data_IF_928402123608
#
_entry.id   IF_928402123608
#
_cell.length_a   1.000
_cell.length_b   1.000
_cell.length_c   1.000
_cell.angle_alpha   90.00
_cell.angle_beta   90.00
_cell.angle_gamma   90.00
#
_symmetry.space_group_name_H-M   'P 1'
#
loop_
_entity.id
_entity.type
_entity.pdbx_description
1 polymer ?
#
# COMPACT_ATOMS: atom_id res chain seq x y z
N UNK A 1 14.60 -13.09 -10.63
CA UNK A 1 12.88 -13.40 -10.40
C UNK A 1 12.37 -13.24 -11.55
N UNK A 2 11.12 -14.40 -11.86
CA UNK A 2 10.51 -14.17 -13.16
C UNK A 2 9.39 -13.59 -13.30
N UNK A 3 9.20 -12.44 -13.63
CA UNK A 3 7.53 -12.10 -13.68
C UNK A 3 6.98 -12.82 -14.53
N UNK A 4 5.38 -13.44 -14.71
CA UNK A 4 4.83 -13.94 -15.56
C UNK A 4 3.08 -13.52 -15.28
N UNK A 5 2.31 -14.19 -15.99
CA UNK A 5 0.84 -13.81 -16.33
C UNK A 5 0.19 -14.05 -14.84
N UNK A 6 0.68 -15.00 -14.00
CA UNK A 6 0.22 -15.61 -13.06
C UNK A 6 0.31 -14.68 -11.99
N UNK A 7 1.55 -14.44 -11.61
CA UNK A 7 2.04 -13.46 -10.82
C UNK A 7 2.14 -12.30 -10.90
N UNK A 8 1.57 -11.56 -12.38
CA UNK A 8 1.08 -10.29 -12.71
C UNK A 8 -0.82 -10.37 -11.85
N UNK A 9 -1.53 -11.17 -12.33
CA UNK A 9 -2.73 -11.24 -11.75
C UNK A 9 -3.05 -11.39 -10.03
N UNK A 10 -1.63 -12.05 -9.18
CA UNK A 10 -1.80 -12.14 -8.18
C UNK A 10 -1.59 -10.58 -7.61
N UNK A 11 -0.27 -9.98 -8.47
CA UNK A 11 -0.27 -8.57 -7.76
C UNK A 11 -1.79 -7.80 -8.05
N UNK A 12 -2.68 -7.76 -9.26
CA UNK A 12 -3.46 -7.23 -9.06
C UNK A 12 -4.84 -7.13 -8.02
N UNK A 13 -4.59 -8.72 -7.85
CA UNK A 13 -5.61 -8.47 -6.62
C UNK A 13 -5.04 -8.00 -5.13
N UNK A 14 -4.14 -7.93 -5.33
CA UNK A 14 -3.06 -7.81 -3.84
C UNK A 14 -2.87 -6.38 -3.50
N UNK A 15 -3.18 -5.56 -5.11
CA UNK A 15 -2.98 -3.83 -4.68
C UNK A 15 -4.23 -3.47 -5.54
N UNK A 16 -5.27 -4.34 -5.57
CA UNK A 16 -6.67 -3.74 -6.09
C UNK A 16 -6.26 -2.68 -7.15
N UNK A 17 -5.57 -3.16 -8.40
CA UNK A 17 -5.34 -2.56 -9.32
C UNK A 17 -5.71 -3.77 -10.42
N UNK A 18 -6.48 -2.75 -11.66
CA UNK A 18 -6.59 -3.63 -12.53
C UNK A 18 -6.08 -3.52 -13.81
N UNK A 19 -5.40 -4.27 -14.51
CA UNK A 19 -4.42 -3.85 -15.82
C UNK A 19 -5.26 -4.35 -17.05
N UNK A 20 -5.30 -3.69 -18.16
CA UNK A 20 -5.96 -4.29 -19.20
C UNK A 20 -5.39 -4.73 -19.66
N UNK A 21 -5.54 -5.78 -20.45
CA UNK A 21 -5.03 -6.87 -21.60
C UNK A 21 -3.73 -6.15 -22.54
N UNK A 22 -4.37 -5.55 -22.79
CA UNK A 22 -3.27 -4.79 -23.97
C UNK A 22 -2.32 -4.01 -23.35
N UNK A 23 -2.05 -4.16 -22.32
CA UNK A 23 -0.44 -3.22 -21.41
C UNK A 23 -0.03 -4.64 -20.37
N UNK A 24 -0.71 -5.66 -20.55
CA UNK A 24 -0.27 -6.85 -19.29
C UNK A 24 1.43 -6.79 -19.91
N UNK A 25 1.21 -7.08 -21.46
CA UNK A 25 3.10 -7.41 -21.61
C UNK A 25 4.00 -6.47 -21.56
N UNK A 26 3.57 -5.20 -22.09
CA UNK A 26 4.30 -3.98 -21.12
C UNK A 26 4.72 -3.85 -19.93
N UNK A 27 3.76 -3.96 -18.98
CA UNK A 27 3.92 -4.29 -17.65
C UNK A 27 4.79 -5.04 -17.12
N UNK A 28 4.84 -6.46 -17.26
CA UNK A 28 5.45 -7.85 -17.02
C UNK A 28 6.80 -7.22 -17.50
N UNK A 29 6.91 -6.77 -18.90
CA UNK A 29 8.94 -6.11 -19.33
C UNK A 29 9.11 -5.22 -18.49
N UNK A 30 8.51 -4.23 -17.44
CA UNK A 30 8.84 -3.04 -16.76
C UNK A 30 8.96 -3.73 -15.34
N UNK A 31 7.99 -4.66 -14.97
CA UNK A 31 8.40 -5.20 -13.82
C UNK A 31 9.94 -6.09 -13.73
N UNK A 32 9.88 -6.79 -14.98
CA UNK A 32 10.89 -7.54 -15.03
C UNK A 32 12.30 -6.73 -14.90
N UNK A 33 12.34 -5.36 -15.69
CA UNK A 33 13.76 -4.64 -15.79
C UNK A 33 13.77 -4.00 -14.66
N UNK A 34 12.70 -3.40 -13.62
CA UNK A 34 13.19 -2.65 -12.05
C UNK A 34 13.55 -4.25 -11.29
N UNK A 35 13.17 -5.21 -11.41
CA UNK A 35 13.83 -6.05 -10.37
C UNK A 35 15.22 -6.33 -10.95
N UNK A 36 15.14 -6.46 -12.27
CA UNK A 36 16.53 -6.82 -12.64
C UNK A 36 17.71 -5.78 -12.03
N UNK A 37 17.01 -4.80 -11.84
CA UNK A 37 17.50 -3.17 -11.67
C UNK A 37 18.16 -3.24 -10.30
N UNK A 38 17.12 -3.64 -9.35
CA UNK A 38 17.30 -4.11 -7.77
C UNK A 38 18.49 -5.30 -7.65
N UNK A 39 18.23 -6.35 -8.25
CA UNK A 39 19.11 -7.49 -8.51
C UNK A 39 21.02 -7.12 -8.28
N UNK A 40 21.30 -5.65 -8.87
CA UNK A 40 22.39 -5.24 -8.55
C UNK A 40 22.89 -4.82 -7.34
N UNK A 41 22.20 -4.88 -6.39
CA UNK A 41 22.11 -4.45 -4.86
C UNK A 41 22.42 -5.59 -4.52
N UNK A 42 22.63 -6.64 -4.72
CA UNK A 42 23.02 -7.72 -4.39
C UNK A 42 24.72 -8.89 -4.09
N UNK A 43 24.92 -7.17 -5.21
CA UNK A 43 26.83 -7.36 -5.38
C UNK A 43 27.71 -7.02 -3.90
N UNK A 44 26.49 -6.66 -2.74
CA UNK A 44 27.60 -5.76 -1.83
C UNK A 44 27.27 -6.85 -0.50
N UNK A 45 27.78 -6.79 0.14
CA UNK A 45 27.83 -7.85 1.71
C UNK A 45 27.18 -6.74 2.86
N UNK A 46 26.05 -7.46 2.75
CA UNK A 46 25.38 -6.94 4.11
C UNK A 46 25.62 -7.25 5.69
N UNK A 47 26.28 -8.43 5.67
CA UNK A 47 26.56 -9.69 6.49
C UNK A 47 26.24 -8.47 7.81
N UNK A 48 27.01 -7.69 7.95
CA UNK A 48 27.65 -6.97 9.31
C UNK A 48 26.97 -5.34 9.36
N UNK A 49 25.91 -5.34 8.66
CA UNK A 49 25.07 -4.47 8.68
C UNK A 49 24.36 -4.86 9.85
N UNK A 50 24.08 -3.75 10.94
CA UNK A 50 22.77 -3.82 11.72
C UNK A 50 21.04 -3.82 11.12
N UNK A 51 20.38 -4.57 11.43
CA UNK A 51 19.36 -3.78 11.40
C UNK A 51 18.55 -3.01 11.25
N UNK A 52 19.13 -2.60 12.48
CA UNK A 52 18.39 -1.07 13.25
C UNK A 52 19.48 0.26 12.55
N UNK A 53 19.67 0.39 11.52
CA UNK A 53 20.62 1.14 10.81
C UNK A 53 19.76 2.21 10.56
N UNK A 54 18.66 2.08 10.23
CA UNK A 54 18.29 3.46 9.96
C UNK A 54 16.61 3.44 10.53
N UNK A 55 17.08 3.39 12.05
CA UNK A 55 16.12 3.57 13.11
C UNK A 55 16.71 4.98 14.13
N UNK A 56 15.86 5.86 14.84
CA UNK A 56 15.93 6.88 15.14
C UNK A 56 16.22 6.68 17.26
N UNK A 57 17.52 6.66 17.40
CA UNK A 57 17.48 6.62 18.82
C UNK A 57 16.30 6.81 19.62
N UNK A 58 14.95 7.26 19.43
CA UNK A 58 14.23 8.40 19.97
C UNK A 58 13.40 6.87 20.69
N UNK A 59 12.54 7.00 21.82
CA UNK A 59 12.14 6.14 22.58
C UNK A 59 10.74 6.78 21.73
N UNK A 60 9.72 5.60 21.72
CA UNK A 60 8.16 5.63 20.76
C UNK A 60 7.53 6.82 21.41
N UNK A 61 7.05 7.38 20.91
CA UNK A 61 5.88 8.60 21.52
C UNK A 61 4.56 8.03 21.76
N UNK A 62 4.75 7.94 23.03
CA UNK A 62 2.97 8.06 23.65
C UNK A 62 2.01 9.45 23.50
N UNK A 63 0.97 8.74 23.45
CA UNK A 63 -0.02 9.90 23.48
C UNK A 63 -1.06 9.32 24.58
N UNK A 64 -1.25 10.95 25.78
CA UNK A 64 -1.92 10.60 27.00
C UNK A 64 -3.41 10.02 26.43
N UNK A 65 -3.78 9.74 27.67
CA UNK A 65 -5.25 9.19 27.53
C UNK A 65 -6.03 10.17 27.71
N UNK A 66 -6.31 11.37 26.88
CA UNK A 66 -7.62 12.22 26.99
C UNK A 66 -8.09 12.09 25.57
N UNK A 67 -9.94 12.06 26.17
CA UNK A 67 -10.39 12.26 24.82
C UNK A 67 -10.70 13.74 24.77
N UNK A 68 -11.01 13.67 23.30
CA UNK A 68 -11.19 14.90 22.27
C UNK A 68 -12.63 14.61 21.66
N UNK A 69 -13.79 15.63 22.05
CA UNK A 69 -14.73 15.36 21.63
C UNK A 69 -15.06 16.86 20.82
N UNK A 70 -15.49 16.64 19.54
CA UNK A 70 -15.77 17.48 18.51
C UNK A 70 -16.86 16.88 17.66
N UNK A 71 -18.33 17.84 17.87
CA UNK A 71 -19.31 16.97 17.25
C UNK A 71 -19.36 17.45 15.66
N UNK A 72 -18.52 18.75 14.92
CA UNK A 72 -18.28 18.37 13.69
C UNK A 72 -17.51 17.89 12.70
N UNK A 73 -16.33 17.10 13.44
CA UNK A 73 -15.60 16.06 12.83
C UNK A 73 -16.49 15.28 11.82
N UNK A 74 -17.80 14.83 12.24
CA UNK A 74 -18.19 13.61 11.85
C UNK A 74 -18.88 14.27 10.26
N UNK A 75 -19.23 15.13 10.34
CA UNK A 75 -19.85 16.03 9.36
C UNK A 75 -18.91 17.10 8.16
N UNK A 76 -17.37 16.83 8.52
CA UNK A 76 -16.52 17.17 8.05
C UNK A 76 -15.35 16.39 7.43
N UNK A 77 -16.05 14.55 7.95
CA UNK A 77 -15.66 14.06 7.11
C UNK A 77 -16.09 13.45 5.74
N UNK A 78 -17.62 13.39 6.41
CA UNK A 78 -18.84 12.93 5.66
C UNK A 78 -18.88 13.72 4.22
N UNK A 79 -18.61 15.74 4.05
CA UNK A 79 -18.42 15.84 3.16
C UNK A 79 -17.53 15.81 2.08
N UNK A 80 -16.50 15.13 2.47
CA UNK A 80 -15.56 14.49 1.28
C UNK A 80 -15.83 13.40 0.74
N UNK A 81 -17.15 11.94 1.27
CA UNK A 81 -17.86 10.92 0.91
C UNK A 81 -17.90 11.29 0.18
N UNK A 82 -17.74 10.03 -1.12
CA UNK A 82 -18.43 10.00 -2.65
C UNK A 82 -19.70 9.82 -2.58
N UNK A 83 -20.12 8.96 -1.90
CA UNK A 83 -21.78 8.64 -1.01
C UNK A 83 -21.61 8.50 0.86
N UNK A 84 -22.63 9.11 1.08
CA UNK A 84 -22.85 8.98 2.53
C UNK A 84 -24.64 9.20 2.80
N UNK A 85 -25.04 8.30 3.20
CA UNK A 85 -26.64 8.61 3.74
C UNK A 85 -26.74 8.45 5.50
N UNK A 86 -27.43 8.93 5.75
CA UNK A 86 -27.80 8.68 7.54
C UNK A 86 -26.51 9.01 8.78
N UNK A 87 -25.67 9.70 8.46
CA UNK A 87 -24.66 9.70 8.90
C UNK A 87 -23.71 8.27 8.76
N UNK A 88 -23.89 8.03 7.84
CA UNK A 88 -22.59 6.48 6.80
C UNK A 88 -22.01 6.32 5.70
N UNK A 89 -21.12 5.79 5.22
CA UNK A 89 -20.42 5.42 4.17
C UNK A 89 -21.31 4.84 3.19
N UNK A 90 -21.81 4.82 1.97
CA UNK A 90 -22.34 3.77 1.42
C UNK A 90 -21.57 3.22 0.82
N UNK A 91 -20.88 2.13 0.35
CA UNK A 91 -20.43 1.07 -0.11
C UNK A 91 -21.38 0.20 -0.73
N UNK A 92 -20.59 -0.54 -1.50
CA UNK A 92 -21.02 -1.72 -2.41
C UNK A 92 -21.86 -3.06 -1.23
N UNK A 93 -22.57 -4.12 -1.08
CA UNK A 93 -22.57 -4.81 -0.32
C UNK A 93 -21.64 -5.64 -0.59
N UNK A 94 -20.78 -5.95 0.31
CA UNK A 94 -19.65 -6.99 0.39
C UNK A 94 -20.57 -8.60 0.26
N UNK A 95 -20.65 -9.52 -0.72
CA UNK A 95 -20.68 -10.83 -1.03
C UNK A 95 -20.06 -11.54 -1.48
N UNK A 96 -19.99 -12.41 -0.34
CA UNK A 96 -18.94 -14.12 -0.45
C UNK A 96 -19.58 -14.51 -2.28
#
# INVERSE_FOLDING_TARGET
>A
MQVDDTLLTRLEKLSYLHVSDDKREEIISQLSEIVSFVENLSELDTSEVDSTFAMDDRATPLREDIPQCDITISQEILKHAPKSADDFFIVPKIIE
#
